data_IF_620892731680
#
_entry.id   IF_620892731680
#
_cell.length_a   1.000
_cell.length_b   1.000
_cell.length_c   1.000
_cell.angle_alpha   90.00
_cell.angle_beta   90.00
_cell.angle_gamma   90.00
#
_symmetry.space_group_name_H-M   'P 1'
#
loop_
_entity.id
_entity.type
_entity.pdbx_description
1 polymer ?
#
# COMPACT_ATOMS: atom_id res chain seq x y z
N UNK A 1 -22.13 -10.20 -22.87
CA UNK A 1 -21.19 -10.66 -22.65
C UNK A 1 -21.36 -11.23 -20.97
N UNK A 2 -21.78 -12.45 -20.74
CA UNK A 2 -21.65 -12.72 -19.36
C UNK A 2 -20.46 -13.42 -18.53
N UNK A 3 -19.78 -12.48 -17.62
CA UNK A 3 -18.43 -13.12 -17.43
C UNK A 3 -18.77 -14.44 -16.70
N UNK A 4 -18.29 -15.84 -16.67
CA UNK A 4 -19.07 -16.63 -16.17
C UNK A 4 -18.31 -16.60 -14.62
N UNK A 5 -19.10 -17.02 -13.50
CA UNK A 5 -18.63 -16.70 -12.33
C UNK A 5 -17.55 -18.06 -11.68
N UNK A 6 -17.46 -19.18 -12.81
CA UNK A 6 -16.12 -19.77 -12.09
C UNK A 6 -14.83 -19.70 -12.67
N UNK A 7 -14.82 -18.37 -13.62
CA UNK A 7 -13.67 -17.44 -14.24
C UNK A 7 -13.10 -16.90 -13.07
N UNK A 8 -14.26 -16.35 -12.36
CA UNK A 8 -14.21 -15.57 -10.99
C UNK A 8 -13.09 -15.75 -9.84
N UNK A 9 -14.17 -17.09 -9.80
CA UNK A 9 -13.35 -18.13 -8.32
C UNK A 9 -12.05 -18.78 -9.02
N UNK A 10 -11.45 -18.94 -10.16
CA UNK A 10 -10.27 -19.17 -10.32
C UNK A 10 -9.17 -17.87 -10.50
N UNK A 11 -9.75 -16.81 -10.20
CA UNK A 11 -8.84 -15.61 -10.08
C UNK A 11 -8.53 -15.56 -8.81
N UNK A 12 -9.67 -15.23 -7.78
CA UNK A 12 -9.31 -15.64 -6.15
C UNK A 12 -8.03 -15.54 -5.61
N UNK A 13 -7.56 -16.60 -6.15
CA UNK A 13 -6.02 -16.79 -5.38
C UNK A 13 -4.79 -16.03 -5.87
N UNK A 14 -5.03 -15.78 -7.24
CA UNK A 14 -4.13 -14.96 -8.25
C UNK A 14 -4.14 -13.25 -7.47
N UNK A 15 -5.35 -13.06 -7.04
CA UNK A 15 -5.73 -11.44 -6.49
C UNK A 15 -5.41 -11.76 -4.84
N UNK A 16 -5.56 -12.50 -4.79
CA UNK A 16 -4.97 -12.71 -2.82
C UNK A 16 -3.31 -13.04 -2.79
N UNK A 17 -2.85 -13.56 -4.05
CA UNK A 17 -1.06 -13.55 -3.70
C UNK A 17 -0.96 -11.85 -3.92
N UNK A 18 -1.31 -11.40 -4.84
CA UNK A 18 -1.10 -10.08 -5.27
C UNK A 18 -1.03 -9.07 -4.10
N UNK A 19 -2.59 -8.77 -3.49
CA UNK A 19 -2.62 -8.22 -2.12
C UNK A 19 -1.82 -8.33 -1.15
N UNK A 20 -1.31 -9.54 -1.09
CA UNK A 20 -0.35 -10.17 -0.29
C UNK A 20 1.14 -9.69 -0.38
N UNK A 21 1.47 -9.04 -1.33
CA UNK A 21 2.56 -8.60 -2.12
C UNK A 21 2.79 -6.74 -1.90
N UNK A 22 1.46 -6.67 -1.54
CA UNK A 22 0.86 -5.34 -1.69
C UNK A 22 1.01 -4.99 0.09
N UNK A 23 0.44 -5.57 0.39
CA UNK A 23 0.96 -5.61 2.34
C UNK A 23 2.31 -5.86 3.10
N UNK A 24 3.04 -6.72 1.91
CA UNK A 24 4.65 -6.62 2.27
C UNK A 24 5.64 -5.51 1.89
N UNK A 25 4.93 -4.90 0.98
CA UNK A 25 5.57 -3.34 0.57
C UNK A 25 5.35 -2.49 1.47
N UNK A 26 4.27 -2.38 1.69
CA UNK A 26 3.39 -0.88 2.66
C UNK A 26 4.06 -1.67 4.37
N UNK A 27 3.71 -2.90 4.93
CA UNK A 27 4.60 -2.63 6.02
C UNK A 27 5.78 -2.64 5.55
N UNK A 28 6.41 -3.17 5.34
CA UNK A 28 8.07 -2.81 5.37
C UNK A 28 8.29 -1.36 5.23
N UNK A 29 7.85 -0.74 4.04
CA UNK A 29 8.37 1.08 4.33
C UNK A 29 7.08 1.50 5.47
N UNK A 30 6.18 1.21 5.78
CA UNK A 30 5.94 1.48 7.14
C UNK A 30 6.75 1.40 8.24
N UNK A 31 7.34 0.22 8.89
CA UNK A 31 8.47 -0.23 9.23
C UNK A 31 9.80 0.53 9.26
N UNK A 32 10.13 1.55 8.51
CA UNK A 32 11.12 2.35 8.02
C UNK A 32 11.37 3.25 7.79
N UNK A 33 10.11 4.19 7.57
CA UNK A 33 9.40 5.06 7.16
C UNK A 33 8.57 6.02 7.32
N UNK A 34 7.97 5.78 8.53
CA UNK A 34 6.79 6.19 9.18
C UNK A 34 7.42 7.45 9.85
N UNK A 35 6.55 8.06 9.56
CA UNK A 35 6.44 9.69 10.19
C UNK A 35 7.45 10.55 9.30
N UNK A 36 8.11 10.02 8.28
CA UNK A 36 8.51 10.92 7.03
C UNK A 36 8.18 11.26 6.47
N UNK A 37 9.07 12.45 5.82
CA UNK A 37 7.94 13.06 4.86
C UNK A 37 7.24 12.47 3.83
N UNK A 38 6.61 13.30 2.84
CA UNK A 38 5.49 12.21 2.53
C UNK A 38 6.78 11.89 1.14
N UNK A 39 7.47 12.74 0.61
CA UNK A 39 8.12 12.29 -0.95
C UNK A 39 9.33 11.25 -0.31
N UNK A 40 9.36 11.06 1.12
CA UNK A 40 10.85 10.11 1.19
C UNK A 40 9.64 8.89 1.16
N UNK A 41 8.71 8.93 2.01
CA UNK A 41 7.74 7.38 2.06
C UNK A 41 7.23 7.20 0.70
N UNK A 42 6.45 7.91 -0.65
CA UNK A 42 6.50 8.07 -1.91
C UNK A 42 7.48 7.37 -2.48
N UNK A 43 8.32 7.88 -2.59
CA UNK A 43 9.76 7.09 -2.93
C UNK A 43 10.00 5.60 -3.00
N UNK A 44 10.44 5.64 -1.27
CA UNK A 44 10.60 4.23 -0.43
C UNK A 44 9.09 3.13 -0.56
N UNK A 45 8.01 3.39 -1.12
CA UNK A 45 7.11 3.03 -1.37
C UNK A 45 6.74 2.01 -2.79
N UNK A 46 6.98 2.98 -3.77
CA UNK A 46 7.06 3.02 -4.92
C UNK A 46 8.26 1.73 -5.55
N UNK A 47 9.63 2.05 -4.79
CA UNK A 47 10.81 0.90 -4.63
C UNK A 47 10.61 -0.56 -3.89
N UNK A 48 9.38 -0.62 -2.54
CA UNK A 48 9.00 -2.10 -1.99
C UNK A 48 8.27 -2.60 -3.08
N UNK A 49 7.11 -1.98 -3.76
CA UNK A 49 6.17 -2.52 -4.49
C UNK A 49 7.00 -3.22 -5.96
N UNK A 50 8.14 -2.07 -6.63
CA UNK A 50 8.92 -2.38 -7.22
C UNK A 50 9.93 -3.90 -7.31
N UNK A 51 10.02 -4.33 -6.02
CA UNK A 51 10.62 -5.14 -5.21
C UNK A 51 9.86 -6.57 -5.26
N UNK A 52 8.91 -6.67 -5.17
CA UNK A 52 7.75 -7.47 -4.63
C UNK A 52 7.17 -7.62 -5.80
N UNK A 53 7.44 -7.09 -7.19
CA UNK A 53 7.15 -7.37 -8.49
C UNK A 53 5.49 -6.73 -8.29
N UNK A 54 4.82 -5.83 -7.46
CA UNK A 54 4.10 -5.73 -7.58
C UNK A 54 3.40 -3.74 -7.86
N UNK A 55 3.86 -3.44 -9.24
CA UNK A 55 3.48 -2.22 -9.99
C UNK A 55 2.90 -2.32 -10.58
N UNK A 56 1.69 -3.12 -10.52
CA UNK A 56 0.21 -2.88 -11.31
C UNK A 56 -0.60 -2.06 -10.10
N UNK A 57 -0.28 -1.53 -9.26
CA UNK A 57 -0.90 -0.57 -8.18
C UNK A 57 -1.42 0.32 -9.03
N UNK A 58 -2.69 1.17 -9.15
CA UNK A 58 -3.15 2.42 -9.22
C UNK A 58 -2.27 3.39 -8.86
N UNK A 59 -1.65 4.67 -9.18
CA UNK A 59 -0.92 5.85 -8.90
C UNK A 59 -1.69 6.62 -7.40
N UNK A 60 -2.90 6.86 -7.36
CA UNK A 60 -3.57 7.12 -6.52
C UNK A 60 -3.53 6.55 -5.48
N UNK A 61 -3.51 5.16 -5.18
CA UNK A 61 -3.43 4.23 -4.32
C UNK A 61 -1.91 4.13 -3.34
N UNK A 62 -0.89 4.64 -4.32
CA UNK A 62 0.61 4.58 -3.74
C UNK A 62 0.43 5.72 -3.21
N UNK A 63 0.12 6.77 -3.62
CA UNK A 63 -0.24 8.46 -2.94
C UNK A 63 -0.65 8.04 -1.70
N UNK A 64 -1.81 7.72 -1.54
CA UNK A 64 -2.98 7.08 -0.73
C UNK A 64 -2.24 6.91 0.79
N UNK A 65 -1.03 5.59 0.21
CA UNK A 65 -0.60 5.12 1.36
C UNK A 65 0.73 5.58 1.87
N UNK A 66 1.31 6.49 0.80
CA UNK A 66 2.77 6.99 1.04
C UNK A 66 2.15 8.46 2.40
N UNK A 67 1.10 9.03 2.06
CA UNK A 67 0.16 9.95 3.18
C UNK A 67 -0.09 9.04 4.61
N UNK A 68 -0.65 8.16 4.45
CA UNK A 68 -0.82 7.41 5.99
C UNK A 68 0.61 7.18 6.40
N UNK A 69 1.14 6.88 5.72
CA UNK A 69 2.10 6.43 6.40
C UNK A 69 3.50 7.45 7.11
N UNK A 70 3.42 8.69 6.01
CA UNK A 70 4.06 9.86 6.10
C UNK A 70 3.22 10.61 7.83
N UNK A 71 1.68 10.42 7.51
CA UNK A 71 1.16 11.00 8.74
C UNK A 71 1.20 10.03 10.07
N UNK A 72 2.08 8.68 10.12
CA UNK A 72 2.07 7.86 11.60
C UNK A 72 3.08 8.72 13.18
N UNK A 73 3.27 9.98 12.84
CA UNK A 73 3.51 10.77 13.72
C UNK A 73 2.68 11.74 14.03
N UNK A 74 1.41 12.31 13.73
CA UNK A 74 0.40 12.93 13.42
C UNK A 74 -0.33 12.35 14.38
N UNK A 75 -0.06 12.40 16.78
CA UNK A 75 -1.41 11.68 16.90
C UNK A 75 -2.05 13.29 17.48
N UNK A 76 -3.38 12.28 17.78
CA UNK A 76 -4.17 13.79 18.38
C UNK A 76 -3.18 14.97 19.64
N UNK A 77 -2.36 16.12 18.88
CA UNK A 77 -1.91 17.04 19.61
C UNK A 77 -3.59 17.57 19.97
N UNK A 78 -3.59 17.52 21.23
CA UNK A 78 -4.72 18.75 22.04
C UNK A 78 -6.16 18.40 21.98
N UNK A 79 -6.18 17.96 23.29
CA UNK A 79 -7.97 17.99 24.05
C UNK A 79 -7.64 17.37 25.34
N UNK A 80 -7.16 18.06 26.34
CA UNK A 80 -7.84 17.93 27.86
C UNK A 80 -7.27 19.18 28.46
N UNK A 81 -8.07 20.30 28.53
CA UNK A 81 -8.50 21.58 29.70
C UNK A 81 -9.66 20.87 30.40
#
# INVERSE_FOLDING_TARGET
>A
MAVDPSEYEKAMPIVAAHLAKIERAVNRTRASHAGQPFEAVHQALTEALQDEVAQRVVPQVVEELARQISAVEAGPSGAAG
#
